data_IF_581332984062
#
_entry.id   IF_581332984062
#
_cell.length_a   1.000
_cell.length_b   1.000
_cell.length_c   1.000
_cell.angle_alpha   90.00
_cell.angle_beta   90.00
_cell.angle_gamma   90.00
#
_symmetry.space_group_name_H-M   'P 1'
#
loop_
_entity.id
_entity.type
_entity.pdbx_description
1 polymer ?
#
# COMPACT_ATOMS: atom_id res chain seq x y z
N UNK A 1 11.19 -0.24 13.66
CA UNK A 1 10.73 -0.87 12.00
C UNK A 1 9.15 -1.38 12.65
N UNK A 2 8.27 -1.03 11.42
CA UNK A 2 7.16 -0.57 10.99
C UNK A 2 6.56 -2.55 10.94
N UNK A 3 5.42 -2.30 11.15
CA UNK A 3 4.01 -3.57 11.32
C UNK A 3 3.47 -3.32 10.14
N UNK A 4 3.48 -3.68 9.04
CA UNK A 4 1.53 -3.49 8.18
C UNK A 4 0.90 -4.47 8.17
N UNK A 5 -0.17 -4.40 8.44
CA UNK A 5 -1.43 -5.50 7.99
C UNK A 5 -1.26 -5.23 6.52
N UNK A 6 -2.06 -6.51 5.84
CA UNK A 6 -1.54 -6.74 4.52
C UNK A 6 -2.33 -8.24 4.12
N UNK A 7 -2.69 -8.04 2.88
CA UNK A 7 -3.67 -9.10 2.20
C UNK A 7 -3.32 -9.33 1.05
N UNK A 8 -3.28 -10.68 0.67
CA UNK A 8 -3.57 -10.78 -1.09
C UNK A 8 -4.52 -10.86 -1.54
N UNK A 9 -5.74 -10.42 -1.05
CA UNK A 9 -6.98 -10.32 -1.80
C UNK A 9 -7.28 -8.75 -2.32
N UNK A 10 -6.89 -9.10 -3.80
CA UNK A 10 -7.27 -7.22 -4.15
C UNK A 10 -8.71 -6.70 -4.19
N UNK A 11 -9.38 -7.47 -3.60
CA UNK A 11 -10.45 -6.72 -3.71
C UNK A 11 -10.88 -6.74 -1.91
N UNK A 12 -9.89 -6.74 -1.21
CA UNK A 12 -9.95 -6.27 0.33
C UNK A 12 -9.82 -4.91 0.56
N UNK A 13 -10.32 -4.06 0.59
CA UNK A 13 -10.61 -2.74 0.66
C UNK A 13 -10.59 -2.27 2.15
N UNK A 14 -9.43 -1.76 3.45
CA UNK A 14 -9.04 -0.87 4.13
C UNK A 14 -9.54 0.53 3.67
N UNK A 15 -11.24 0.72 4.42
CA UNK A 15 -11.78 2.33 4.32
C UNK A 15 -10.70 3.40 5.29
N UNK A 16 -10.08 3.06 6.36
CA UNK A 16 -9.76 3.83 6.81
C UNK A 16 -8.08 3.86 6.83
N UNK A 17 -7.39 3.49 5.59
CA UNK A 17 -5.71 3.27 5.57
C UNK A 17 -5.59 3.96 3.83
N UNK A 18 -4.43 4.14 3.53
CA UNK A 18 -3.94 4.29 2.45
C UNK A 18 -3.36 2.60 1.96
N UNK A 19 -3.62 2.22 1.06
CA UNK A 19 -2.59 1.12 0.36
C UNK A 19 -2.01 1.16 -0.02
N UNK A 20 -1.13 0.11 -0.24
CA UNK A 20 0.36 0.39 -0.92
C UNK A 20 -0.02 -1.66 -1.65
N UNK A 21 -0.54 -1.36 -2.81
CA UNK A 21 -0.22 -2.39 -3.79
C UNK A 21 1.36 -2.79 -4.31
N UNK A 22 1.52 -4.12 -4.43
CA UNK A 22 2.88 -4.47 -4.58
C UNK A 22 2.57 -5.72 -6.04
N UNK A 23 3.10 -5.79 -6.84
CA UNK A 23 2.38 -6.47 -8.08
C UNK A 23 4.11 -6.61 -8.68
N UNK A 24 4.01 -7.35 -9.61
CA UNK A 24 4.83 -7.52 -10.71
C UNK A 24 4.33 -6.52 -12.23
N UNK A 25 5.19 -6.01 -12.42
CA UNK A 25 4.99 -5.06 -13.93
C UNK A 25 4.19 -6.00 -14.69
N UNK A 26 3.33 -5.98 -15.91
CA UNK A 26 2.84 -6.64 -16.98
C UNK A 26 3.88 -7.38 -17.90
N UNK A 27 3.93 -8.36 -17.84
CA UNK A 27 4.70 -9.51 -18.52
C UNK A 27 5.73 -8.97 -19.57
N UNK A 28 6.66 -8.57 -20.12
CA UNK A 28 7.66 -8.04 -20.74
C UNK A 28 8.65 -7.11 -20.65
N UNK A 29 8.96 -6.96 -19.49
CA UNK A 29 10.09 -5.82 -18.74
C UNK A 29 11.03 -7.25 -18.29
N UNK A 30 11.99 -7.40 -18.51
CA UNK A 30 12.94 -7.97 -18.15
C UNK A 30 14.01 -7.36 -18.01
N UNK A 31 14.87 -6.81 -16.71
CA UNK A 31 14.52 -7.90 -15.12
C UNK A 31 12.86 -7.42 -14.96
N UNK A 32 12.13 -8.11 -14.28
CA UNK A 32 10.82 -8.61 -13.66
C UNK A 32 11.16 -7.46 -12.10
N UNK A 33 11.20 -6.19 -12.41
CA UNK A 33 11.39 -5.14 -10.79
C UNK A 33 10.28 -5.02 -10.73
N UNK A 34 9.95 -5.34 -9.44
CA UNK A 34 8.56 -5.14 -8.42
C UNK A 34 8.11 -3.94 -8.26
N UNK A 35 7.31 -3.70 -8.88
CA UNK A 35 6.65 -2.02 -8.70
C UNK A 35 5.49 -2.14 -7.55
N UNK A 36 5.36 -0.75 -7.20
CA UNK A 36 4.07 -0.56 -6.37
C UNK A 36 3.34 0.58 -6.36
N UNK A 37 2.31 0.31 -6.55
CA UNK A 37 1.00 1.66 -6.75
C UNK A 37 0.38 2.02 -5.33
N UNK A 38 0.08 3.71 -4.56
CA UNK A 38 -0.22 3.89 -3.54
C UNK A 38 -1.96 4.07 -3.99
N UNK A 39 -2.75 3.97 -3.35
CA UNK A 39 -4.16 3.88 -3.54
C UNK A 39 -4.58 4.02 -1.96
N UNK A 40 -5.77 4.87 -2.51
CA UNK A 40 -6.57 5.39 -1.20
C UNK A 40 -8.20 5.83 -1.16
N UNK A 41 -8.96 5.27 -0.42
CA UNK A 41 -10.51 5.71 -0.85
C UNK A 41 -10.81 6.75 -0.25
N UNK A 42 -12.28 7.54 -0.67
CA UNK A 42 -12.67 8.75 -0.47
C UNK A 42 -12.20 8.59 1.10
N UNK A 43 -12.07 9.83 1.51
CA UNK A 43 -11.81 10.29 2.70
C UNK A 43 -12.43 11.38 3.25
N UNK A 44 -13.23 11.34 4.77
CA UNK A 44 -13.46 12.64 4.82
C UNK A 44 -12.18 12.68 6.42
N UNK A 45 -11.16 14.43 6.11
CA UNK A 45 -10.47 14.75 7.48
C UNK A 45 -10.50 16.18 7.65
N UNK A 46 -10.78 16.26 8.82
CA UNK A 46 -10.58 17.75 9.14
C UNK A 46 -11.97 18.52 8.45
N UNK A 47 -12.73 17.95 8.17
CA UNK A 47 -13.94 18.74 7.37
C UNK A 47 -14.05 19.00 6.21
N UNK A 48 -12.50 18.44 5.42
CA UNK A 48 -12.50 18.37 4.05
C UNK A 48 -12.55 16.78 3.29
N UNK A 49 -13.58 16.66 2.32
CA UNK A 49 -13.24 15.90 1.45
C UNK A 49 -12.25 15.71 0.83
N UNK A 50 -11.22 14.56 0.89
CA UNK A 50 -10.37 13.49 -0.05
C UNK A 50 -10.95 12.86 -0.79
N UNK A 51 -10.89 12.97 -2.32
CA UNK A 51 -11.04 12.03 -3.55
C UNK A 51 -10.13 11.11 -3.40
N UNK A 52 -10.90 9.83 -3.68
CA UNK A 52 -9.92 8.78 -3.71
C UNK A 52 -9.43 8.48 -4.97
N UNK A 53 -8.43 8.31 -4.75
CA UNK A 53 -7.62 8.19 -6.09
C UNK A 53 -6.45 6.57 -6.07
N UNK A 54 -5.19 7.05 -7.18
CA UNK A 54 -3.92 6.14 -7.08
C UNK A 54 -3.03 6.90 -8.10
N UNK A 55 -1.59 6.03 -7.49
CA UNK A 55 -0.37 7.17 -8.02
C UNK A 55 0.23 6.18 -7.95
N UNK A 56 1.64 6.42 -8.94
CA UNK A 56 2.19 5.04 -9.61
C UNK A 56 2.48 4.67 -10.82
N UNK A 57 3.25 4.02 -11.07
CA UNK A 57 3.66 3.22 -10.51
C UNK A 57 5.40 3.98 -9.97
N UNK A 58 6.00 3.46 -8.55
CA UNK A 58 6.84 3.28 -8.27
C UNK A 58 7.89 2.69 -7.78
N UNK A 59 8.96 2.47 -7.20
CA UNK A 59 9.75 1.91 -6.40
C UNK A 59 9.02 1.96 -5.02
N UNK A 60 9.06 0.25 -4.53
CA UNK A 60 8.77 -0.59 -2.91
C UNK A 60 8.96 0.87 -2.03
N UNK A 61 10.29 1.40 -2.06
CA UNK A 61 10.57 2.35 -0.93
C UNK A 61 9.88 3.61 -1.38
N UNK A 62 9.62 4.41 -2.59
CA UNK A 62 9.03 5.35 -2.55
C UNK A 62 7.81 5.58 -2.10
N UNK A 63 7.18 4.21 -2.88
CA UNK A 63 5.64 3.64 -2.67
C UNK A 63 5.13 4.24 -1.22
N UNK A 64 6.07 2.89 -0.40
CA UNK A 64 5.91 3.57 1.15
C UNK A 64 5.99 5.06 1.79
N UNK A 65 7.15 5.19 1.47
CA UNK A 65 7.68 6.97 1.87
C UNK A 65 6.04 8.03 1.25
N UNK A 66 6.02 7.56 0.10
CA UNK A 66 4.43 8.61 -0.42
C UNK A 66 3.44 7.77 0.74
N UNK A 67 3.33 6.60 0.84
CA UNK A 67 1.60 5.97 1.58
C UNK A 67 2.10 6.69 3.19
N UNK A 68 2.66 6.34 3.56
CA UNK A 68 3.11 7.74 4.85
C UNK A 68 2.71 8.86 4.75
N UNK A 69 3.58 9.46 4.24
CA UNK A 69 2.91 10.39 4.15
C UNK A 69 1.64 11.31 3.38
N UNK A 70 0.98 10.85 2.93
CA UNK A 70 -0.45 10.78 2.59
C UNK A 70 -1.38 10.33 3.65
N UNK A 71 -1.14 9.39 4.47
CA UNK A 71 -1.18 8.93 5.81
C UNK A 71 -1.10 10.59 7.09
N UNK A 72 -0.23 10.79 6.76
CA UNK A 72 0.46 12.05 7.54
C UNK A 72 -0.58 12.96 7.15
N UNK A 73 -0.37 12.98 5.86
CA UNK A 73 -1.02 14.99 5.19
C UNK A 73 -2.83 14.74 5.97
N UNK A 74 -3.34 13.65 5.24
CA UNK A 74 -4.63 13.40 5.14
C UNK A 74 -5.21 12.87 6.94
N UNK A 75 -4.33 12.63 8.15
CA UNK A 75 -4.90 11.47 8.76
C UNK A 75 -5.57 10.48 8.63
N UNK A 76 -5.20 9.82 7.91
CA UNK A 76 -5.51 8.25 7.65
C UNK A 76 -5.11 7.30 8.56
N UNK A 77 -5.60 6.11 9.27
CA UNK A 77 -5.40 5.83 10.33
C UNK A 77 -4.01 5.00 9.91
N UNK A 78 -3.38 4.29 9.09
CA UNK A 78 -2.84 3.13 9.03
C UNK A 78 -2.27 3.21 7.58
N UNK A 79 -1.01 2.33 7.10
CA UNK A 79 -0.95 2.37 5.91
C UNK A 79 -1.14 0.53 5.87
N UNK A 80 -1.43 0.28 4.59
CA UNK A 80 -1.78 -1.70 4.42
C UNK A 80 -1.17 -1.93 3.19
N UNK A 81 -0.87 -3.01 3.14
CA UNK A 81 -0.14 -3.62 2.50
C UNK A 81 -1.09 -4.63 0.96
N UNK A 82 -1.14 -4.07 0.19
CA UNK A 82 -2.29 -5.48 -0.60
C UNK A 82 -0.67 -6.00 -1.75
N UNK A 83 -0.63 -7.44 -1.88
CA UNK A 83 0.75 -7.87 -2.07
C UNK A 83 0.35 -9.08 -3.07
N UNK A 84 0.73 -9.38 -4.36
CA UNK A 84 0.13 -10.78 -4.61
C UNK A 84 0.72 -12.27 -4.08
N UNK A 85 1.83 -12.03 -3.71
CA UNK A 85 2.42 -13.21 -2.80
C UNK A 85 3.31 -12.85 -1.44
N UNK A 86 3.00 -13.24 -0.20
CA UNK A 86 3.38 -13.00 0.74
C UNK A 86 5.26 -12.76 0.95
N UNK A 87 5.84 -13.80 -0.11
CA UNK A 87 7.02 -14.30 -0.12
C UNK A 87 8.03 -12.98 -1.29
N UNK A 88 7.06 -12.20 -1.54
CA UNK A 88 7.61 -10.62 -2.94
C UNK A 88 8.30 -9.85 -1.38
N UNK A 89 7.79 -10.11 0.26
CA UNK A 89 7.94 -9.01 0.95
C UNK A 89 9.47 -9.64 1.16
N UNK A 90 9.80 -7.92 0.94
CA UNK A 90 11.86 -8.01 1.62
C UNK A 90 11.59 -7.16 3.06
N UNK A 91 12.16 -7.77 3.77
CA UNK A 91 12.63 -7.37 5.09
C UNK A 91 13.12 -5.55 5.39
N UNK A 92 13.64 -5.52 4.33
CA UNK A 92 14.55 -3.54 4.21
C UNK A 92 13.19 -2.88 4.41
N UNK A 93 12.03 -3.14 3.63
CA UNK A 93 10.47 -2.65 3.60
C UNK A 93 9.83 -2.42 5.18
N UNK A 94 10.35 -3.81 6.08
CA UNK A 94 9.53 -3.63 7.10
C UNK A 94 8.76 -4.69 7.32
N UNK A 95 7.71 -5.08 8.18
CA UNK A 95 7.29 -6.27 8.35
C UNK A 95 5.88 -6.54 7.86
N UNK A 96 5.43 -7.66 7.91
CA UNK A 96 4.06 -8.13 7.71
C UNK A 96 3.39 -8.75 8.88
N UNK A 97 2.58 -8.49 9.25
CA UNK A 97 1.71 -8.68 10.17
C UNK A 97 1.58 -10.57 10.06
N UNK A 98 1.61 -10.77 11.39
CA UNK A 98 1.76 -12.73 11.51
C UNK A 98 0.42 -13.06 10.71
N UNK A 99 -0.84 -12.41 10.45
CA UNK A 99 -2.37 -12.61 10.49
C UNK A 99 -2.16 -12.01 8.62
N UNK A 100 -2.77 -12.38 7.82
CA UNK A 100 -3.56 -11.85 6.83
C UNK A 100 -5.07 -10.94 7.34
N UNK A 101 -5.25 -10.29 6.50
CA UNK A 101 -6.60 -9.42 6.46
C UNK A 101 -6.32 -8.31 7.17
N UNK A 102 -7.44 -6.96 7.04
CA UNK A 102 -7.15 -6.13 7.67
C UNK A 102 -7.87 -5.33 8.38
N UNK A 103 -8.72 -6.78 9.26
CA UNK A 103 -9.41 -6.67 10.89
C UNK A 103 -9.04 -6.65 12.26
#
# INVERSE_FOLDING_TARGET
MTVYQWTTDDDEVAFDAITVGIGAPPRGFDPVELTASVYWPDWITQGDKVRGSMEGPYSIDDALRRAESLRTIWAFKRVVIAIEERELWQPEWGELAEFEGFD
#
